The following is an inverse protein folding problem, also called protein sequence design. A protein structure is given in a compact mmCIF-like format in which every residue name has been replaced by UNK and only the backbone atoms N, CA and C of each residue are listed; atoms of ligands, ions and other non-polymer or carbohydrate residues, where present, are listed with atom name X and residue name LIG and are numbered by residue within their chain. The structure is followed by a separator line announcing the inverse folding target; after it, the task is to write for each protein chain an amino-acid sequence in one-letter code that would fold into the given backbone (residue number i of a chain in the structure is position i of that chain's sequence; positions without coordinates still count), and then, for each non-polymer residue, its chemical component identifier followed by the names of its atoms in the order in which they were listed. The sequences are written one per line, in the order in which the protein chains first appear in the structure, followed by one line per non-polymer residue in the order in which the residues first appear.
data_IF_152562134855
#
_entry.id   IF_152562134855
#
_cell.length_a   1.000
_cell.length_b   1.000
_cell.length_c   1.000
_cell.angle_alpha   90.00
_cell.angle_beta   90.00
_cell.angle_gamma   90.00
#
_symmetry.space_group_name_H-M   'P 1'
#
loop_
_entity.id
_entity.type
_entity.pdbx_description
1 polymer ?
#
# COMPACT_ATOMS: atom_id res chain seq x y z
N UNK A 1 2.60 -5.97 7.90
CA UNK A 1 2.40 -6.36 6.18
C UNK A 1 4.10 -7.31 6.20
N UNK A 2 3.84 -8.58 5.81
CA UNK A 2 4.79 -9.48 5.25
C UNK A 2 5.01 -9.54 3.74
N UNK A 3 6.69 -9.60 3.93
CA UNK A 3 7.58 -9.42 2.42
C UNK A 3 6.64 -10.36 1.43
N UNK A 4 6.19 -11.70 1.74
CA UNK A 4 5.18 -12.25 0.84
C UNK A 4 3.60 -11.80 0.60
N UNK A 5 3.03 -11.05 1.75
CA UNK A 5 2.01 -10.19 1.26
C UNK A 5 2.23 -8.92 0.13
N UNK A 6 3.29 -8.25 0.93
CA UNK A 6 4.01 -7.43 -0.45
C UNK A 6 4.25 -7.75 -1.83
N UNK A 7 4.46 -9.00 -2.15
CA UNK A 7 4.82 -9.14 -3.29
C UNK A 7 3.18 -10.02 -3.73
N UNK A 8 2.15 -10.26 -3.81
CA UNK A 8 1.29 -10.77 -3.78
C UNK A 8 0.43 -9.09 -4.44
N UNK A 9 0.87 -8.05 -3.92
CA UNK A 9 0.63 -6.99 -4.36
C UNK A 9 0.63 -6.29 -5.62
N UNK A 10 -0.29 -6.21 -6.76
CA UNK A 10 0.15 -6.14 -8.19
C UNK A 10 -0.19 -4.62 -8.44
N UNK A 11 0.19 -3.86 -9.62
CA UNK A 11 -0.38 -2.65 -10.35
C UNK A 11 -1.85 -3.07 -10.69
N UNK A 12 -2.92 -2.03 -10.78
CA UNK A 12 -3.99 -1.89 -10.79
C UNK A 12 -4.83 -2.92 -10.00
N UNK A 13 -4.42 -3.32 -8.89
CA UNK A 13 -5.51 -3.83 -7.98
C UNK A 13 -6.10 -3.00 -7.14
N UNK A 14 -7.24 -3.31 -6.92
CA UNK A 14 -8.27 -2.10 -5.86
C UNK A 14 -7.97 -2.06 -4.65
N UNK A 15 -7.83 -0.76 -3.68
CA UNK A 15 -7.58 -1.07 -2.13
C UNK A 15 -7.87 -2.23 -1.60
N UNK A 16 -9.40 -2.91 -2.02
CA UNK A 16 -9.98 -3.65 -1.15
C UNK A 16 -9.69 -4.83 -1.59
N UNK A 17 -8.50 -5.31 -2.62
CA UNK A 17 -7.96 -5.97 -3.05
C UNK A 17 -6.68 -6.38 -2.10
N UNK A 18 -6.24 -5.45 -1.72
CA UNK A 18 -5.07 -5.31 -1.16
C UNK A 18 -5.12 -5.19 0.12
N UNK A 19 -5.84 -4.66 0.75
CA UNK A 19 -6.40 -5.35 2.23
C UNK A 19 -6.99 -6.60 2.56
N UNK A 20 -7.98 -7.11 1.52
CA UNK A 20 -7.73 -8.76 1.50
C UNK A 20 -6.61 -9.64 1.49
N UNK A 21 -5.26 -8.63 1.25
CA UNK A 21 -4.26 -9.52 0.80
C UNK A 21 -3.22 -9.20 2.17
N UNK A 22 -3.05 -7.94 2.58
CA UNK A 22 -2.97 -7.55 3.87
C UNK A 22 -2.79 -7.73 5.06
N UNK A 23 -4.34 -8.04 4.78
CA UNK A 23 -5.32 -8.24 6.38
C UNK A 23 -5.69 -6.99 6.91
N UNK A 24 -5.44 -5.99 6.67
CA UNK A 24 -5.16 -4.51 7.51
C UNK A 24 -5.06 -3.06 6.67
N UNK A 25 -6.05 -2.60 7.11
CA UNK A 25 -6.58 -1.06 6.56
C UNK A 25 -5.13 -0.42 6.06
N UNK A 26 -4.05 -0.37 6.81
CA UNK A 26 -2.86 0.50 6.71
C UNK A 26 -3.42 1.82 7.74
N UNK A 27 -2.56 2.72 7.12
CA UNK A 27 -2.91 4.33 7.25
C UNK A 27 -2.46 5.16 6.35
N UNK A 28 -3.40 5.88 5.82
CA UNK A 28 -3.47 6.87 5.20
C UNK A 28 -2.25 8.16 5.49
N UNK A 29 -1.03 8.23 4.54
CA UNK A 29 -0.07 9.06 4.80
C UNK A 29 -0.29 9.65 4.06
N UNK A 30 -0.95 10.15 2.88
CA UNK A 30 -1.07 11.31 2.10
C UNK A 30 -2.13 10.77 1.30
N UNK A 31 -3.05 12.23 0.96
CA UNK A 31 -4.13 12.04 -0.06
C UNK A 31 -4.05 13.23 -0.63
N UNK A 32 -4.38 13.62 -2.10
CA UNK A 32 -4.89 14.53 -2.72
C UNK A 32 -5.64 14.47 -3.99
N UNK A 33 -6.34 15.47 -4.33
CA UNK A 33 -7.61 15.39 -5.19
C UNK A 33 -7.56 16.88 -6.25
N UNK A 34 -7.70 16.33 -7.75
CA UNK A 34 -7.30 17.76 -8.32
C UNK A 34 -8.45 17.43 -9.85
N UNK A 35 -9.23 17.92 -9.80
CA UNK A 35 -10.19 17.72 -11.11
C UNK A 35 -10.63 16.37 -11.33
N UNK A 36 -10.63 15.50 -10.38
CA UNK A 36 -11.38 14.29 -11.12
C UNK A 36 -10.32 13.25 -10.57
N UNK A 37 -9.05 13.60 -10.71
CA UNK A 37 -7.76 13.16 -10.39
C UNK A 37 -7.76 12.48 -8.82
N UNK A 38 -7.38 11.47 -8.16
CA UNK A 38 -6.99 11.49 -6.73
C UNK A 38 -6.17 10.38 -6.74
N UNK A 39 -5.28 11.04 -5.79
CA UNK A 39 -4.51 10.05 -5.47
C UNK A 39 -4.45 9.53 -3.74
N UNK A 40 -3.65 8.60 -3.71
CA UNK A 40 -4.02 8.17 -2.18
C UNK A 40 -2.44 7.37 -1.44
N UNK A 41 -2.07 7.73 -1.02
CA UNK A 41 -0.73 6.69 -0.13
C UNK A 41 -1.19 5.98 1.07
N UNK A 42 -0.82 4.65 0.85
CA UNK A 42 -0.91 4.00 2.48
C UNK A 42 0.31 3.33 2.54
N UNK A 43 0.39 3.33 3.80
CA UNK A 43 1.16 2.54 4.55
C UNK A 43 1.12 1.75 5.30
N UNK A 44 1.66 0.67 5.86
CA UNK A 44 1.62 -0.30 6.34
C UNK A 44 3.05 -0.62 7.58
N UNK A 45 2.63 -0.65 8.43
CA UNK A 45 4.00 -1.36 9.33
C UNK A 45 4.02 -2.59 9.13
N UNK A 46 5.77 -2.94 9.30
CA UNK A 46 6.14 -4.40 8.18
C UNK A 46 6.67 -5.26 9.38
N UNK A 47 6.28 -6.77 9.00
CA UNK A 47 7.11 -7.68 9.64
C UNK A 47 8.28 -7.61 9.08
N UNK A 48 9.48 -7.86 10.06
CA UNK A 48 11.17 -7.63 9.94
C UNK A 48 11.72 -6.88 10.99
N UNK A 49 12.46 -5.91 9.92
CA UNK A 49 13.34 -5.07 10.97
C UNK A 49 12.59 -4.03 11.78
N UNK A 50 13.72 -3.41 13.00
CA UNK A 50 12.64 -2.32 13.55
C UNK A 50 12.26 -1.09 12.61
N UNK A 51 11.45 -0.81 12.34
CA UNK A 51 11.18 0.08 11.36
C UNK A 51 10.68 -0.43 10.13
N UNK A 52 10.48 -1.39 9.70
CA UNK A 52 9.78 -2.21 8.54
C UNK A 52 8.71 -1.38 8.34
N UNK A 53 8.29 -1.38 7.08
CA UNK A 53 6.95 -0.91 6.03
C UNK A 53 7.04 -0.59 4.90
N UNK A 54 6.04 -0.59 4.78
CA UNK A 54 5.76 -0.81 3.09
C UNK A 54 4.47 0.02 2.84
N UNK A 55 4.58 0.71 1.85
CA UNK A 55 4.00 2.15 0.98
C UNK A 55 3.11 1.60 -0.14
N UNK A 56 2.09 1.78 -0.32
CA UNK A 56 1.83 1.61 -1.74
C UNK A 56 0.57 2.73 -1.87
N UNK A 57 1.17 3.12 -3.58
CA UNK A 57 0.12 4.38 -3.98
C UNK A 57 -1.03 4.04 -5.01
N UNK A 58 -2.12 4.90 -4.69
CA UNK A 58 -3.40 4.27 -5.75
C UNK A 58 -3.47 5.80 -6.11
N UNK A 59 -3.61 5.34 -7.65
CA UNK A 59 -4.45 6.46 -8.57
C UNK A 59 -5.92 6.44 -8.73
N UNK A 60 -6.56 6.81 -8.62
CA UNK A 60 -7.87 6.70 -8.78
C UNK A 60 -9.03 5.18 -8.16
N UNK A 61 -8.36 4.79 -7.10
CA UNK A 61 -8.85 3.88 -6.49
C UNK A 61 -7.90 2.91 -7.12
N UNK A 62 -6.33 2.62 -7.63
CA UNK A 62 -5.95 1.66 -8.20
C UNK A 62 -4.24 1.90 -8.23
N UNK A 63 -3.92 0.60 -7.50
CA UNK A 63 -2.50 0.45 -6.98
C UNK A 63 -1.72 0.83 -8.39
N UNK A 64 -1.01 2.12 -8.17
CA UNK A 64 0.22 2.76 -9.17
C UNK A 64 1.27 2.12 -9.03
N UNK A 65 1.88 2.33 -7.93
CA UNK A 65 3.29 1.83 -7.37
C UNK A 65 3.35 1.24 -6.01
N UNK A 66 4.79 0.56 -5.47
CA UNK A 66 4.29 0.27 -4.22
C UNK A 66 6.02 0.30 -3.92
N UNK A 67 6.43 0.29 -2.83
CA UNK A 67 8.05 0.87 -1.99
C UNK A 67 7.69 -0.23 -0.68
N UNK A 68 9.24 -0.98 -0.28
CA UNK A 68 9.10 -1.43 0.73
C UNK A 68 10.40 -0.80 1.59
N UNK A 69 10.58 -0.87 2.78
CA UNK A 69 11.52 -1.17 3.71
C UNK A 69 12.09 -1.97 4.84
N UNK A 70 12.97 -2.82 4.80
CA UNK A 70 13.00 -3.81 5.87
C UNK A 70 11.98 -5.13 6.05
N UNK A 71 10.97 -5.10 5.24
CA UNK A 71 10.06 -6.45 5.34
C UNK A 71 10.96 -7.98 5.07
N UNK A 72 10.01 -8.75 5.55
CA UNK A 72 10.61 -10.18 5.72
C UNK A 72 9.16 -10.95 5.45
#
# INVERSE_FOLDING_TARGET
MSLSEYYKIETGMTYEEVIKIVGSYGTESARTETQGYQIVIISWNGNGQIGANATVTFENGRVSSKAQVGLQ
#
